data_IF_924033523831
#
_entry.id   IF_924033523831
#
_cell.length_a   1.000
_cell.length_b   1.000
_cell.length_c   1.000
_cell.angle_alpha   90.00
_cell.angle_beta   90.00
_cell.angle_gamma   90.00
#
_symmetry.space_group_name_H-M   'P 1'
#
loop_
_entity.id
_entity.type
_entity.pdbx_description
1 polymer ?
#
# COMPACT_ATOMS: atom_id res chain seq x y z
N UNK A 1 -23.24 23.72 2.45
CA UNK A 1 -23.08 24.16 1.60
C UNK A 1 -22.57 24.39 -0.15
N UNK A 2 -21.29 24.19 0.63
CA UNK A 2 -19.93 24.44 -0.51
C UNK A 2 -19.64 22.81 -0.82
N UNK A 3 -19.19 21.72 0.27
CA UNK A 3 -19.37 20.28 0.03
C UNK A 3 -20.31 19.80 -0.72
N UNK A 4 -21.15 19.92 -1.32
CA UNK A 4 -22.51 20.02 -2.05
C UNK A 4 -22.37 20.14 -3.23
N UNK A 5 -21.78 21.17 -2.97
CA UNK A 5 -21.66 21.95 -4.61
C UNK A 5 -20.15 20.89 -5.08
N UNK A 6 -19.18 20.77 -4.03
CA UNK A 6 -18.39 20.25 -4.59
C UNK A 6 -18.58 18.77 -5.44
N UNK A 7 -19.29 18.28 -4.73
CA UNK A 7 -19.50 16.49 -4.90
C UNK A 7 -20.93 16.54 -6.11
N UNK A 8 -21.78 17.72 -6.05
CA UNK A 8 -22.57 17.50 -7.31
C UNK A 8 -22.14 17.99 -8.51
N UNK A 9 -21.05 18.95 -8.21
CA UNK A 9 -20.72 19.93 -9.34
C UNK A 9 -19.24 19.37 -9.68
N UNK A 10 -18.54 18.47 -9.10
CA UNK A 10 -17.05 17.99 -9.43
C UNK A 10 -16.07 19.28 -9.30
N UNK A 11 -16.63 20.39 -8.52
CA UNK A 11 -15.83 21.03 -8.32
C UNK A 11 -14.44 20.84 -7.90
N UNK A 12 -13.09 21.02 -8.96
CA UNK A 12 -11.82 20.52 -8.83
C UNK A 12 -10.82 20.95 -7.53
N UNK A 13 -11.09 22.57 -7.34
CA UNK A 13 -10.48 23.56 -5.84
C UNK A 13 -11.09 22.80 -4.93
N UNK A 14 -12.30 22.47 -4.59
CA UNK A 14 -12.79 22.23 -3.30
C UNK A 14 -12.53 20.57 -3.29
N UNK A 15 -12.45 19.82 -4.08
CA UNK A 15 -11.71 18.43 -3.90
C UNK A 15 -10.29 18.33 -3.63
N UNK A 16 -9.53 19.27 -4.08
CA UNK A 16 -8.24 19.45 -3.79
C UNK A 16 -8.21 19.82 -2.32
N UNK A 17 -8.94 20.66 -1.81
CA UNK A 17 -8.44 20.91 -0.53
C UNK A 17 -9.63 19.73 0.11
N UNK A 18 -10.63 19.33 -0.60
CA UNK A 18 -10.84 18.36 0.58
C UNK A 18 -9.55 16.84 1.01
N UNK A 19 -9.15 16.57 -0.25
CA UNK A 19 -7.74 15.59 -0.50
C UNK A 19 -6.87 15.95 0.70
N UNK A 20 -6.24 17.29 0.63
CA UNK A 20 -5.65 18.22 1.28
C UNK A 20 -6.06 17.57 3.01
N UNK A 21 -7.44 18.04 3.10
CA UNK A 21 -7.24 18.21 4.86
C UNK A 21 -7.37 17.13 5.11
N UNK A 22 -8.30 15.94 4.28
CA UNK A 22 -8.05 14.22 4.70
C UNK A 22 -6.96 13.77 4.48
N UNK A 23 -5.62 14.49 4.35
CA UNK A 23 -4.17 13.97 4.50
C UNK A 23 -4.29 14.49 5.98
N UNK A 24 -2.87 15.46 6.32
CA UNK A 24 -2.98 15.30 7.92
C UNK A 24 -3.52 14.12 9.03
N UNK A 25 -3.66 14.43 10.32
CA UNK A 25 -3.92 13.59 11.38
C UNK A 25 -4.92 12.49 11.37
N UNK A 26 -5.07 11.37 12.37
CA UNK A 26 -5.90 11.14 12.56
C UNK A 26 -7.34 11.91 12.81
N UNK A 27 -7.23 12.51 13.83
CA UNK A 27 -8.17 13.83 14.63
C UNK A 27 -8.71 14.93 13.42
N UNK A 28 -7.99 15.26 12.15
CA UNK A 28 -8.93 15.79 11.06
C UNK A 28 -9.77 14.65 10.01
N UNK A 29 -9.15 13.46 10.26
CA UNK A 29 -10.24 12.75 9.51
C UNK A 29 -11.28 12.18 9.67
N UNK A 30 -11.20 12.06 11.23
CA UNK A 30 -12.90 11.69 12.05
C UNK A 30 -13.56 12.99 11.80
N UNK A 31 -12.44 14.24 12.70
CA UNK A 31 -13.79 15.56 12.13
C UNK A 31 -14.07 15.73 11.13
N UNK A 32 -13.13 15.33 9.66
CA UNK A 32 -13.83 15.37 8.69
C UNK A 32 -14.84 14.23 7.99
N UNK A 33 -15.15 12.99 8.29
CA UNK A 33 -16.06 11.91 8.47
C UNK A 33 -17.32 12.35 9.13
N UNK A 34 -17.11 13.22 10.34
CA UNK A 34 -18.17 13.44 11.66
C UNK A 34 -19.28 14.43 10.60
N UNK A 35 -18.06 15.59 10.29
CA UNK A 35 -19.00 16.69 9.58
C UNK A 35 -19.61 16.60 8.40
N UNK A 36 -19.42 15.29 7.55
CA UNK A 36 -19.29 14.83 5.90
C UNK A 36 -20.85 14.27 6.67
N UNK A 37 -20.61 13.21 7.23
CA UNK A 37 -22.06 12.56 7.48
C UNK A 37 -23.41 13.22 8.72
N UNK A 38 -22.45 14.02 9.45
CA UNK A 38 -23.88 14.94 9.47
C UNK A 38 -24.43 16.22 8.85
N UNK A 39 -23.83 16.36 7.63
CA UNK A 39 -24.38 16.60 6.37
C UNK A 39 -25.87 16.25 5.73
N UNK A 40 -26.26 17.40 4.58
CA UNK A 40 -27.27 16.24 3.96
C UNK A 40 -26.99 15.17 3.09
N UNK A 41 -25.70 14.46 2.91
CA UNK A 41 -25.36 13.88 2.17
C UNK A 41 -25.30 12.80 3.03
N UNK A 42 -25.99 11.48 3.39
CA UNK A 42 -25.78 10.72 4.35
C UNK A 42 -24.95 9.81 3.74
N UNK A 43 -24.71 9.48 2.38
CA UNK A 43 -24.25 9.03 1.24
C UNK A 43 -22.55 9.81 1.13
N UNK A 44 -22.00 10.61 1.27
CA UNK A 44 -20.95 10.74 0.97
C UNK A 44 -19.68 10.17 0.37
N UNK A 45 -19.41 9.25 0.73
CA UNK A 45 -18.48 8.39 0.82
C UNK A 45 -18.78 7.67 -0.89
N UNK A 46 -20.28 6.81 -0.88
CA UNK A 46 -20.75 6.42 -2.12
C UNK A 46 -20.94 7.43 -3.37
N UNK A 47 -20.99 8.76 -3.08
CA UNK A 47 -21.05 9.65 -4.05
C UNK A 47 -20.04 10.29 -4.70
N UNK A 48 -18.94 10.04 -3.88
CA UNK A 48 -17.36 10.09 -3.94
C UNK A 48 -17.25 9.42 -5.30
N UNK A 49 -17.13 7.68 -5.10
CA UNK A 49 -17.50 6.74 -5.66
C UNK A 49 -17.91 6.82 -7.64
N UNK A 50 -18.98 7.27 -7.43
CA UNK A 50 -19.56 7.78 -8.31
C UNK A 50 -19.13 9.08 -9.21
N UNK A 51 -18.01 9.81 -8.70
CA UNK A 51 -17.73 11.12 -8.77
C UNK A 51 -16.48 10.39 -9.67
N UNK A 52 -15.97 9.54 -8.98
CA UNK A 52 -14.52 9.11 -9.31
C UNK A 52 -14.92 8.18 -11.34
N UNK A 53 -15.91 7.44 -10.70
CA UNK A 53 -16.32 6.89 -11.99
C UNK A 53 -16.75 7.72 -13.38
N UNK A 54 -17.22 8.64 -12.76
CA UNK A 54 -18.02 9.85 -13.62
C UNK A 54 -17.03 10.61 -14.54
N UNK A 55 -15.59 10.97 -13.68
CA UNK A 55 -14.39 10.99 -14.28
C UNK A 55 -13.69 10.50 -14.85
N UNK A 56 -13.84 9.12 -14.62
CA UNK A 56 -13.01 8.19 -15.24
C UNK A 56 -13.83 7.94 -16.81
N UNK A 57 -14.92 7.62 -16.66
CA UNK A 57 -15.75 7.73 -18.21
C UNK A 57 -15.85 8.77 -19.12
N UNK A 58 -15.45 9.65 -18.79
CA UNK A 58 -15.79 10.90 -19.20
C UNK A 58 -14.94 11.05 -20.66
N UNK A 59 -15.84 10.84 -22.06
CA UNK A 59 -15.83 11.65 -23.18
C UNK A 59 -15.91 13.12 -23.45
N UNK A 60 -15.55 14.02 -22.05
CA UNK A 60 -15.56 15.12 -21.77
C UNK A 60 -14.08 15.94 -21.85
N UNK A 61 -14.48 16.94 -22.99
CA UNK A 61 -13.20 18.18 -23.19
C UNK A 61 -12.67 19.06 -21.92
N UNK A 62 -12.98 18.50 -21.10
CA UNK A 62 -12.23 19.94 -19.88
C UNK A 62 -11.22 19.11 -19.39
N UNK A 63 -10.44 19.36 -19.25
CA UNK A 63 -9.30 19.08 -18.49
C UNK A 63 -9.21 18.99 -17.17
N UNK A 64 -10.08 19.98 -16.45
CA UNK A 64 -10.37 20.29 -14.76
C UNK A 64 -11.41 18.86 -14.33
N UNK A 65 -12.02 18.16 -15.31
CA UNK A 65 -13.14 17.19 -15.15
C UNK A 65 -12.02 15.92 -15.42
N UNK A 66 -10.61 15.60 -15.63
CA UNK A 66 -9.79 14.80 -16.00
C UNK A 66 -9.07 14.41 -14.34
N UNK A 67 -8.82 15.76 -13.98
CA UNK A 67 -7.97 15.97 -12.55
C UNK A 67 -8.95 15.27 -11.27
N UNK A 68 -10.04 15.78 -11.96
CA UNK A 68 -11.00 15.25 -10.54
C UNK A 68 -11.11 14.03 -9.99
N UNK A 69 -10.73 12.76 -11.59
CA UNK A 69 -10.73 11.74 -10.79
C UNK A 69 -9.38 11.22 -9.74
N UNK A 70 -8.26 11.55 -9.91
CA UNK A 70 -7.00 11.20 -9.32
C UNK A 70 -7.22 12.25 -7.98
N UNK A 71 -7.98 13.61 -7.72
CA UNK A 71 -8.15 13.71 -6.79
C UNK A 71 -9.28 12.92 -5.79
N UNK A 72 -10.19 12.86 -6.19
CA UNK A 72 -11.45 11.45 -5.45
C UNK A 72 -10.83 10.60 -4.63
N UNK A 73 -10.15 9.97 -6.19
CA UNK A 73 -9.41 8.12 -5.73
C UNK A 73 -8.25 8.80 -4.55
N UNK A 74 -7.61 9.90 -4.33
CA UNK A 74 -6.57 10.41 -3.59
C UNK A 74 -7.20 10.97 -2.04
N UNK A 75 -8.50 11.34 -2.02
CA UNK A 75 -9.15 11.63 -1.31
C UNK A 75 -9.51 10.50 -0.25
N UNK A 76 -9.56 9.28 -0.88
CA UNK A 76 -10.39 8.02 -0.86
C UNK A 76 -9.27 7.52 -0.38
N UNK A 77 -8.02 7.16 -0.55
CA UNK A 77 -6.63 6.44 -0.36
C UNK A 77 -5.63 7.45 1.19
N UNK A 78 -6.09 8.85 1.69
CA UNK A 78 -5.73 9.12 2.46
C UNK A 78 -6.58 8.10 3.66
N UNK A 79 -8.06 7.42 3.66
CA UNK A 79 -8.40 7.07 5.12
C UNK A 79 -8.09 5.58 4.93
N UNK A 80 -6.62 5.79 5.86
CA UNK A 80 -5.67 5.12 5.99
C UNK A 80 -6.09 4.05 7.51
N UNK A 81 -6.48 5.10 8.00
CA UNK A 81 -6.45 5.29 9.64
C UNK A 81 -8.26 4.17 9.78
N UNK A 82 -7.71 3.46 10.77
CA UNK A 82 -8.94 2.57 11.38
C UNK A 82 -10.16 3.33 11.96
N UNK A 83 -11.32 3.33 11.74
CA UNK A 83 -12.17 3.84 13.29
C UNK A 83 -12.93 5.30 12.61
N UNK A 84 -12.56 5.79 10.94
CA UNK A 84 -13.73 6.61 10.12
C UNK A 84 -14.78 7.03 10.28
N UNK A 85 -15.32 5.44 10.42
CA UNK A 85 -16.84 5.40 10.04
C UNK A 85 -16.81 5.19 8.62
N UNK A 86 -16.16 5.17 7.63
CA UNK A 86 -16.30 5.06 6.38
C UNK A 86 -16.67 3.36 6.30
N UNK A 87 -17.71 2.89 5.24
CA UNK A 87 -18.42 1.62 5.44
C UNK A 87 -17.73 0.84 3.98
N UNK A 88 -16.48 0.40 3.92
CA UNK A 88 -15.40 -0.10 2.99
C UNK A 88 -16.16 -1.26 2.19
N UNK A 89 -17.21 -2.15 3.31
CA UNK A 89 -18.08 -3.13 2.66
C UNK A 89 -18.79 -2.41 1.56
N UNK A 90 -19.67 -1.72 2.30
CA UNK A 90 -21.18 -1.08 1.09
C UNK A 90 -20.12 -0.51 -0.48
N UNK A 91 -19.32 0.05 0.18
CA UNK A 91 -18.43 0.67 -1.50
C UNK A 91 -17.30 0.13 -1.98
N UNK A 92 -17.45 -1.41 -1.59
CA UNK A 92 -16.76 -3.01 -2.15
C UNK A 92 -18.03 -3.62 -2.85
N UNK A 93 -19.36 -3.36 -2.47
CA UNK A 93 -20.12 -4.13 -3.07
C UNK A 93 -20.31 -4.19 -4.60
N UNK A 94 -21.07 -4.77 -5.06
CA UNK A 94 -21.74 -4.90 -6.81
C UNK A 94 -23.09 -4.31 -7.23
N UNK A 95 -23.90 -3.94 -5.72
CA UNK A 95 -24.88 -3.13 -6.33
C UNK A 95 -24.52 -1.86 -6.81
N UNK A 96 -25.98 -1.27 -7.04
CA UNK A 96 -26.15 0.41 -7.31
C UNK A 96 -25.08 1.36 -6.35
N UNK A 97 -24.76 1.03 -5.24
CA UNK A 97 -24.03 1.59 -4.61
C UNK A 97 -22.69 1.05 -3.86
N UNK A 98 -22.19 0.23 -4.34
CA UNK A 98 -20.99 -0.60 -4.63
C UNK A 98 -20.49 -0.48 -5.94
N UNK A 99 -19.41 -0.38 -6.52
CA UNK A 99 -18.48 -0.85 -7.54
C UNK A 99 -17.15 -0.15 -7.94
N UNK A 100 -16.26 0.01 -6.54
CA UNK A 100 -15.26 0.92 -6.14
C UNK A 100 -14.01 -0.21 -6.62
N UNK A 101 -14.35 -1.41 -6.71
CA UNK A 101 -13.53 -2.67 -6.82
C UNK A 101 -13.58 -2.56 -8.66
N UNK A 102 -14.79 -2.58 -9.70
CA UNK A 102 -15.07 -2.84 -10.97
C UNK A 102 -14.07 -1.54 -11.16
N UNK A 103 -14.38 -0.15 -11.07
CA UNK A 103 -13.67 0.81 -11.07
C UNK A 103 -12.70 0.75 -11.21
N UNK A 104 -11.91 0.10 -9.97
CA UNK A 104 -10.24 -0.05 -9.81
C UNK A 104 -9.88 -0.84 -10.79
N UNK A 105 -10.19 -1.93 -10.97
CA UNK A 105 -10.40 -3.23 -11.85
C UNK A 105 -9.80 -2.33 -13.26
N UNK A 106 -10.51 -1.99 -13.61
CA UNK A 106 -10.70 -0.88 -14.98
C UNK A 106 -9.47 0.29 -14.97
N UNK A 107 -9.54 0.52 -13.81
CA UNK A 107 -8.28 2.09 -13.88
C UNK A 107 -7.00 1.69 -13.97
N UNK A 108 -6.32 -0.14 -13.22
CA UNK A 108 -5.50 -0.85 -13.22
C UNK A 108 -4.96 -1.55 -14.31
N UNK A 109 -5.78 -1.14 -15.66
CA UNK A 109 -5.69 -1.98 -16.99
C UNK A 109 -4.32 -1.21 -17.34
N UNK A 110 -3.21 -1.74 -17.58
CA UNK A 110 -2.15 -1.43 -18.38
C UNK A 110 -2.36 -0.30 -19.38
N UNK A 111 -2.12 0.78 -19.54
CA UNK A 111 -2.54 1.91 -20.51
C UNK A 111 -3.98 2.62 -20.60
N UNK A 112 -4.56 2.20 -19.53
CA UNK A 112 -5.79 2.62 -19.67
C UNK A 112 -5.66 4.15 -19.01
N UNK A 113 -5.27 4.32 -17.72
CA UNK A 113 -5.51 5.28 -17.07
C UNK A 113 -4.05 6.13 -17.14
N UNK A 114 -4.22 7.28 -17.42
CA UNK A 114 -2.90 8.39 -16.61
C UNK A 114 -2.19 7.75 -15.52
N UNK A 115 -0.75 8.42 -14.82
CA UNK A 115 -0.38 7.39 -13.62
C UNK A 115 -0.66 8.53 -12.79
N UNK A 116 -1.10 9.23 -12.65
CA UNK A 116 -1.47 10.34 -11.65
C UNK A 116 -2.94 9.71 -10.85
N UNK A 117 -4.08 9.07 -12.38
CA UNK A 117 -5.05 8.64 -11.48
C UNK A 117 -4.82 6.94 -11.05
N UNK A 118 -3.44 5.78 -12.13
CA UNK A 118 -2.87 4.49 -11.91
C UNK A 118 -2.56 4.60 -10.46
N UNK A 119 -1.84 5.86 -9.89
CA UNK A 119 -1.16 5.57 -8.65
C UNK A 119 -2.32 5.73 -7.34
N UNK A 120 -3.39 6.64 -7.62
CA UNK A 120 -4.44 6.98 -6.47
C UNK A 120 -4.95 5.49 -6.35
N UNK A 121 -5.07 4.74 -7.77
CA UNK A 121 -6.09 3.43 -7.89
C UNK A 121 -5.21 2.41 -6.92
N UNK A 122 -3.80 2.44 -7.21
CA UNK A 122 -3.52 1.21 -6.57
C UNK A 122 -3.20 1.80 -5.16
N UNK A 123 -3.43 3.26 -4.38
CA UNK A 123 -3.10 3.47 -3.21
C UNK A 123 -4.44 3.14 -2.07
N UNK A 124 -5.82 3.17 -3.29
CA UNK A 124 -6.99 2.88 -2.82
C UNK A 124 -7.57 1.47 -2.63
N UNK A 125 -6.77 0.36 -3.42
CA UNK A 125 -6.47 -0.79 -3.34
C UNK A 125 -5.58 -1.36 -1.81
N UNK A 126 -4.67 -0.53 -1.55
CA UNK A 126 -4.21 -1.02 -0.38
C UNK A 126 -4.94 -0.46 0.84
N UNK A 127 -5.39 0.94 0.94
CA UNK A 127 -6.28 1.07 1.76
C UNK A 127 -7.41 0.24 2.56
N UNK A 128 -8.53 -0.56 1.07
CA UNK A 128 -9.10 -1.36 1.37
C UNK A 128 -8.56 -2.51 1.45
N UNK A 129 -7.05 -3.34 1.15
CA UNK A 129 -6.66 -4.52 1.88
C UNK A 129 -6.69 -4.05 3.53
N UNK A 130 -5.96 -3.02 4.26
CA UNK A 130 -6.14 -2.83 5.20
C UNK A 130 -7.24 -2.83 6.11
N UNK A 131 -8.08 -2.69 5.50
CA UNK A 131 -9.42 -2.85 6.60
C UNK A 131 -9.53 -4.26 7.16
N UNK A 132 -9.90 -4.26 7.69
CA UNK A 132 -9.56 -5.54 9.46
C UNK A 132 -10.66 -6.39 8.89
N UNK A 133 -12.24 -5.39 8.48
CA UNK A 133 -13.26 -6.19 8.37
C UNK A 133 -13.48 -7.57 7.14
N UNK A 134 -13.73 -8.92 7.36
CA UNK A 134 -13.84 -10.06 7.15
C UNK A 134 -14.77 -9.66 5.42
N UNK A 135 -15.27 -9.40 5.19
CA UNK A 135 -16.48 -9.48 4.29
C UNK A 135 -15.74 -7.96 3.25
N UNK A 136 -14.95 -7.25 3.67
CA UNK A 136 -14.44 -6.42 2.72
C UNK A 136 -13.02 -7.48 2.28
N UNK A 137 -12.66 -8.21 2.74
CA UNK A 137 -11.58 -9.57 2.65
C UNK A 137 -12.08 -10.26 1.52
N UNK A 138 -13.77 -11.00 1.72
CA UNK A 138 -14.27 -11.67 1.17
C UNK A 138 -14.05 -11.18 -0.75
N UNK A 139 -14.39 -9.71 -0.64
CA UNK A 139 -15.29 -9.05 -2.04
C UNK A 139 -14.33 -8.85 -2.77
N UNK A 140 -12.52 -8.47 -1.79
CA UNK A 140 -11.20 -8.48 -2.86
C UNK A 140 -11.08 -10.17 -3.15
N UNK A 141 -11.56 -11.11 -2.92
CA UNK A 141 -11.57 -12.47 -2.85
C UNK A 141 -12.27 -12.91 -4.50
N UNK A 142 -13.47 -11.88 -4.42
CA UNK A 142 -14.09 -12.29 -5.56
C UNK A 142 -14.28 -11.70 -6.91
N UNK A 143 -12.61 -10.74 -6.85
CA UNK A 143 -12.11 -9.83 -7.69
C UNK A 143 -10.19 -10.42 -7.98
N UNK A 144 -10.12 -11.59 -8.38
CA UNK A 144 -9.14 -12.14 -8.75
C UNK A 144 -8.23 -11.46 -10.14
N UNK A 145 -9.26 -10.63 -10.60
CA UNK A 145 -8.54 -10.09 -11.42
C UNK A 145 -8.02 -8.64 -11.77
N UNK A 146 -8.77 -7.94 -10.07
CA UNK A 146 -7.87 -7.26 -9.49
C UNK A 146 -6.30 -7.23 -9.07
N UNK A 147 -6.17 -8.22 -8.31
CA UNK A 147 -4.80 -8.92 -8.38
C UNK A 147 -4.25 -8.87 -8.98
N UNK A 148 -4.46 -9.41 -10.54
CA UNK A 148 -3.64 -9.63 -11.62
C UNK A 148 -3.43 -8.58 -11.97
N UNK A 149 -4.22 -7.64 -12.06
CA UNK A 149 -3.75 -6.32 -12.93
C UNK A 149 -2.66 -5.39 -11.65
N UNK A 150 -3.11 -5.54 -10.63
CA UNK A 150 -1.44 -5.33 -9.89
C UNK A 150 -0.06 -5.66 -10.30
N UNK A 151 -0.10 -7.16 -10.34
CA UNK A 151 0.76 -7.95 -10.76
C UNK A 151 1.44 -7.48 -12.11
N UNK A 152 0.96 -6.97 -13.16
CA UNK A 152 0.57 -6.55 -14.59
C UNK A 152 1.44 -5.67 -14.55
N UNK A 153 0.82 -4.57 -13.20
CA UNK A 153 1.30 -3.09 -13.27
C UNK A 153 2.96 -3.49 -12.55
N UNK A 154 3.25 -4.11 -12.15
CA UNK A 154 4.97 -4.53 -11.80
C UNK A 154 5.50 -4.64 -13.14
N UNK A 155 5.36 -5.48 -13.73
CA UNK A 155 5.98 -5.14 -15.21
C UNK A 155 5.75 -4.04 -15.74
N UNK A 156 4.19 -3.50 -16.32
CA UNK A 156 4.51 -2.25 -16.90
C UNK A 156 4.82 -1.27 -16.66
N UNK A 157 5.09 -0.91 -15.17
CA UNK A 157 6.01 0.21 -14.40
C UNK A 157 6.78 -0.14 -14.18
N UNK A 158 7.80 -1.00 -13.69
CA UNK A 158 9.14 -1.09 -13.59
C UNK A 158 10.02 -0.05 -13.46
N UNK A 159 9.80 1.30 -14.20
CA UNK A 159 10.93 2.26 -14.51
C UNK A 159 10.25 3.31 -13.41
N UNK A 160 9.41 3.19 -12.99
CA UNK A 160 8.59 4.52 -11.87
C UNK A 160 8.27 4.00 -10.83
N UNK A 161 9.53 4.83 -9.99
CA UNK A 161 9.88 4.00 -8.61
C UNK A 161 8.58 4.12 -7.73
N UNK A 162 8.01 6.07 -8.08
CA UNK A 162 6.51 6.05 -7.15
C UNK A 162 5.48 4.51 -7.93
N UNK A 163 5.26 4.49 -7.93
CA UNK A 163 4.25 3.37 -8.80
C UNK A 163 4.82 2.02 -7.97
N UNK A 164 5.86 1.56 -8.14
CA UNK A 164 6.82 0.21 -7.64
C UNK A 164 6.63 0.28 -6.59
N UNK A 165 6.98 1.37 -5.59
CA UNK A 165 7.13 1.18 -4.03
C UNK A 165 5.64 1.34 -3.47
N UNK A 166 4.16 1.96 -4.31
CA UNK A 166 3.25 2.43 -3.85
C UNK A 166 2.70 0.61 -3.77
N UNK A 167 2.58 -0.13 -5.36
CA UNK A 167 2.60 -1.56 -5.81
C UNK A 167 2.92 -2.65 -4.55
N UNK A 168 4.60 -2.20 -4.38
CA UNK A 168 4.63 -3.17 -2.89
C UNK A 168 4.42 -2.66 -1.23
N UNK A 169 3.99 -1.44 -1.35
CA UNK A 169 2.86 -1.20 -0.13
C UNK A 169 1.67 -2.13 -0.18
N UNK A 170 0.90 -1.79 -1.48
CA UNK A 170 -0.23 -2.60 -1.59
C UNK A 170 0.02 -4.09 -1.59
N UNK A 171 0.75 -4.40 -2.20
CA UNK A 171 1.12 -6.07 -1.77
C UNK A 171 0.68 -6.28 -0.33
N UNK A 172 2.11 -5.62 0.44
CA UNK A 172 1.91 -5.62 1.59
C UNK A 172 1.11 -5.78 2.70
N UNK A 173 -0.36 -4.66 2.48
CA UNK A 173 -1.47 -4.58 2.74
C UNK A 173 -2.19 -6.14 2.25
N UNK A 174 -2.01 -6.30 1.39
CA UNK A 174 -2.93 -7.49 0.76
C UNK A 174 -3.08 -8.78 1.76
N UNK A 175 -0.95 -9.23 1.42
CA UNK A 175 -0.56 -10.35 2.23
C UNK A 175 -1.09 -10.22 4.28
N UNK A 176 -1.14 -8.91 4.35
CA UNK A 176 -1.63 -8.85 5.86
C UNK A 176 -2.88 -9.22 5.94
N UNK A 177 -3.48 -9.44 5.03
CA UNK A 177 -5.10 -9.32 5.14
C UNK A 177 -5.60 -11.18 5.39
N UNK A 178 -6.10 -11.55 6.27
CA UNK A 178 -6.34 -12.73 6.37
C UNK A 178 -7.45 -13.95 5.36
N UNK A 179 -7.96 -12.79 4.36
CA UNK A 179 -8.73 -13.62 3.09
C UNK A 179 -8.04 -13.86 2.35
N UNK A 180 -7.23 -12.59 2.06
CA UNK A 180 -6.47 -11.99 0.46
C UNK A 180 -4.91 -12.81 0.60
N UNK A 181 -4.67 -13.10 1.47
CA UNK A 181 -3.01 -13.38 1.48
C UNK A 181 -2.78 -14.79 1.17
N UNK A 182 -3.81 -15.48 1.05
CA UNK A 182 -3.28 -16.95 0.06
C UNK A 182 -3.94 -17.17 -1.22
N UNK A 183 -4.84 -16.07 -1.69
CA UNK A 183 -4.83 -16.01 -3.17
C UNK A 183 -3.75 -15.49 -3.60
N UNK A 184 -2.88 -14.14 -3.08
CA UNK A 184 -2.25 -13.52 -3.82
C UNK A 184 -0.78 -14.22 -3.85
N UNK A 185 -1.17 -15.35 -2.92
CA UNK A 185 0.66 -16.20 -3.00
C UNK A 185 0.45 -16.91 -3.66
N UNK A 186 -0.91 -17.75 -4.20
CA UNK A 186 -0.99 -18.22 -5.39
C UNK A 186 -1.63 -18.11 -6.45
N UNK A 187 -1.27 -16.76 -6.73
CA UNK A 187 -1.47 -15.98 -8.08
C UNK A 187 -0.42 -16.12 -8.72
N UNK A 188 -0.62 -16.80 -10.09
CA UNK A 188 0.29 -16.63 -11.37
C UNK A 188 1.46 -17.63 -10.88
N UNK A 189 1.11 -18.54 -10.06
CA UNK A 189 2.64 -19.44 -9.31
C UNK A 189 3.58 -18.69 -8.25
N UNK A 190 2.81 -17.55 -7.73
CA UNK A 190 3.55 -16.97 -6.94
C UNK A 190 4.37 -15.91 -7.46
N UNK A 191 4.11 -15.42 -8.48
CA UNK A 191 4.83 -13.90 -9.57
C UNK A 191 4.91 -13.16 -8.39
N UNK A 192 4.46 -12.53 -7.65
CA UNK A 192 4.34 -11.59 -6.90
C UNK A 192 5.62 -11.52 -6.00
N UNK A 193 5.87 -12.56 -5.26
CA UNK A 193 7.10 -13.15 -4.61
C UNK A 193 8.35 -13.16 -5.22
N UNK A 194 8.32 -13.53 -6.50
CA UNK A 194 9.55 -13.12 -7.38
C UNK A 194 9.82 -12.30 -7.71
N UNK A 195 8.79 -11.24 -7.87
CA UNK A 195 9.26 -9.82 -7.82
C UNK A 195 9.79 -9.00 -6.38
N UNK A 196 9.29 -9.58 -5.77
CA UNK A 196 9.62 -9.05 -4.11
C UNK A 196 10.85 -9.44 -3.82
N UNK A 197 11.36 -10.87 -4.19
CA UNK A 197 13.06 -11.36 -4.42
C UNK A 197 13.82 -10.56 -5.06
N UNK A 198 13.54 -10.02 -6.15
CA UNK A 198 14.14 -9.04 -7.42
C UNK A 198 14.93 -8.03 -7.07
N UNK A 199 13.26 -7.07 -6.61
CA UNK A 199 13.30 -5.65 -6.04
C UNK A 199 13.67 -5.47 -4.64
N UNK A 200 14.29 -6.59 -3.66
CA UNK A 200 14.89 -6.37 -2.50
C UNK A 200 16.82 -6.02 -2.97
N UNK A 201 16.93 -6.09 -4.01
CA UNK A 201 18.31 -5.64 -4.25
C UNK A 201 18.43 -4.48 -5.70
N UNK A 202 16.80 -4.00 -5.56
CA UNK A 202 17.22 -2.24 -5.81
C UNK A 202 17.95 -1.46 -5.87
N UNK A 203 18.19 -0.75 -6.89
CA UNK A 203 19.63 0.55 -6.50
C UNK A 203 18.64 1.86 -5.87
N UNK A 204 17.22 1.84 -5.53
CA UNK A 204 16.56 2.74 -5.01
C UNK A 204 16.02 2.08 -3.60
N UNK A 205 17.00 2.76 -2.72
CA UNK A 205 16.41 2.12 -0.86
C UNK A 205 15.71 1.99 -0.52
N UNK A 206 14.50 2.62 -1.16
CA UNK A 206 12.77 3.17 -0.71
C UNK A 206 12.40 1.56 -1.28
N UNK A 207 12.38 1.17 -2.29
CA UNK A 207 11.95 -0.08 -2.73
C UNK A 207 12.31 -0.95 -2.29
N UNK A 208 14.03 -1.02 -2.04
CA UNK A 208 14.28 -2.23 -1.49
C UNK A 208 14.30 -2.38 -0.21
N UNK A 209 14.00 -1.48 0.51
CA UNK A 209 13.63 -1.82 2.00
C UNK A 209 11.82 -2.23 2.07
N UNK A 210 11.06 -1.45 0.68
CA UNK A 210 9.75 -1.50 1.29
C UNK A 210 9.43 -3.42 0.75
N UNK A 211 10.12 -4.14 -0.55
CA UNK A 211 10.56 -5.36 -0.70
C UNK A 211 10.85 -6.22 0.66
N UNK A 212 12.46 -5.80 1.44
CA UNK A 212 12.33 -6.59 2.31
C UNK A 212 11.38 -6.85 3.52
N UNK A 213 10.52 -5.66 3.67
CA UNK A 213 8.85 -5.98 4.29
C UNK A 213 8.22 -6.72 4.27
N UNK A 214 7.69 -6.63 2.64
CA UNK A 214 7.02 -7.39 2.14
C UNK A 214 7.49 -9.08 2.60
N UNK A 215 8.67 -9.21 1.77
CA UNK A 215 9.34 -10.44 2.22
C UNK A 215 9.15 -10.86 3.65
N UNK A 216 9.40 -10.69 4.36
CA UNK A 216 8.73 -10.41 5.85
C UNK A 216 8.12 -11.05 6.24
N UNK A 217 6.98 -10.47 5.68
CA UNK A 217 5.35 -10.93 5.65
C UNK A 217 5.15 -12.11 5.23
N UNK A 218 5.77 -12.42 3.66
CA UNK A 218 5.63 -13.72 3.06
C UNK A 218 6.32 -14.82 3.72
N UNK A 219 7.55 -14.62 4.72
CA UNK A 219 7.95 -15.42 5.12
C UNK A 219 7.29 -15.63 7.16
N UNK A 220 6.53 -14.94 7.12
CA UNK A 220 5.63 -15.21 8.37
C UNK A 220 4.16 -16.20 8.10
N UNK A 221 3.97 -16.00 6.82
CA UNK A 221 2.54 -16.35 6.42
C UNK A 221 2.91 -18.29 5.91
N UNK A 222 4.30 -18.18 5.28
CA UNK A 222 4.93 -19.25 5.05
C UNK A 222 5.26 -20.21 6.46
N UNK A 223 5.51 -19.80 7.37
CA UNK A 223 5.90 -20.40 8.62
C UNK A 223 4.42 -20.87 9.41
N UNK A 224 3.64 -19.54 9.46
CA UNK A 224 2.00 -19.97 9.68
C UNK A 224 1.62 -21.02 8.74
N UNK A 225 1.69 -21.27 7.80
CA UNK A 225 0.87 -22.47 6.72
C UNK A 225 1.95 -23.54 7.19
N UNK A 226 3.09 -24.04 7.39
CA UNK A 226 4.11 -24.85 7.73
C UNK A 226 3.61 -25.58 9.01
N UNK A 227 3.63 -24.82 9.99
CA UNK A 227 2.65 -25.20 11.61
C UNK A 227 1.30 -25.99 11.45
N UNK A 228 0.97 -25.60 10.10
CA UNK A 228 -0.69 -26.42 9.89
C UNK A 228 -0.88 -27.39 8.85
N UNK A 229 0.39 -27.74 8.45
CA UNK A 229 0.65 -28.89 7.39
C UNK A 229 1.11 -30.30 8.14
N UNK A 230 0.90 -31.06 7.94
CA UNK A 230 1.47 -32.48 8.44
C UNK A 230 3.27 -32.38 7.73
N UNK A 231 4.27 -33.19 8.50
CA UNK A 231 5.51 -32.96 8.55
C UNK A 231 6.16 -33.53 6.91
N UNK A 232 5.55 -34.07 5.98
CA UNK A 232 5.86 -34.06 4.92
C UNK A 232 5.89 -33.61 3.63
N UNK A 233 4.75 -32.56 3.90
CA UNK A 233 4.53 -31.13 3.00
C UNK A 233 5.72 -30.04 3.10
N UNK A 234 6.42 -29.91 4.44
CA UNK A 234 7.22 -29.28 5.03
C UNK A 234 8.32 -28.65 3.85
N UNK A 235 8.69 -29.60 3.15
CA UNK A 235 9.66 -29.53 1.85
C UNK A 235 9.64 -28.72 1.11
N UNK A 236 8.45 -28.28 0.64
CA UNK A 236 8.47 -27.10 -0.46
C UNK A 236 8.60 -25.57 0.25
N UNK A 237 7.72 -25.51 1.25
CA UNK A 237 7.75 -24.35 2.35
C UNK A 237 9.12 -24.04 2.94
N UNK A 238 9.42 -25.05 2.94
CA UNK A 238 11.08 -24.75 3.38
C UNK A 238 11.98 -24.40 2.47
N UNK A 239 11.56 -24.62 0.72
CA UNK A 239 12.34 -23.27 -0.02
C UNK A 239 11.96 -22.37 -0.41
N UNK A 240 10.76 -21.87 -0.44
CA UNK A 240 10.53 -20.17 -0.04
C UNK A 240 11.28 -19.54 1.02
N UNK A 241 10.87 -20.48 2.02
CA UNK A 241 11.12 -19.47 3.23
C UNK A 241 12.31 -19.70 3.46
N UNK A 242 13.64 -20.40 3.25
CA UNK A 242 14.85 -20.25 2.84
C UNK A 242 15.34 -19.42 1.86
N UNK A 243 14.50 -18.65 0.57
CA UNK A 243 14.82 -17.85 -0.28
C UNK A 243 15.08 -16.84 0.09
N UNK A 244 13.63 -16.49 0.74
CA UNK A 244 13.49 -14.90 1.62
C UNK A 244 14.47 -14.62 2.74
N UNK A 245 14.82 -15.42 3.41
CA UNK A 245 15.87 -15.64 4.55
C UNK A 245 16.80 -15.27 3.63
N UNK A 246 17.50 -16.26 2.85
CA UNK A 246 18.65 -15.71 1.86
C UNK A 246 18.82 -14.20 1.23
N UNK A 247 17.88 -13.89 0.80
CA UNK A 247 18.22 -12.40 -0.19
C UNK A 247 17.70 -11.37 0.85
N UNK A 248 17.06 -11.70 1.87
CA UNK A 248 17.08 -10.44 2.85
C UNK A 248 18.43 -10.23 3.65
N UNK A 249 19.32 -11.42 3.50
CA UNK A 249 20.46 -11.41 4.03
C UNK A 249 21.42 -10.66 3.15
N UNK A 250 21.11 -11.36 2.26
CA UNK A 250 22.42 -10.53 1.00
C UNK A 250 21.91 -9.19 0.81
N UNK A 251 20.86 -8.75 0.67
CA UNK A 251 20.51 -7.53 0.62
C UNK A 251 20.94 -6.87 1.97
N UNK A 252 20.93 -6.88 3.06
CA UNK A 252 21.26 -6.42 4.31
C UNK A 252 22.98 -6.69 4.49
N UNK A 253 24.10 -7.31 4.07
CA UNK A 253 25.25 -7.31 3.83
C UNK A 253 25.49 -6.36 2.87
N UNK A 254 24.89 -6.76 1.32
CA UNK A 254 25.94 -5.81 0.52
C UNK A 254 25.60 -4.04 0.59
N UNK A 255 24.46 -3.88 1.80
CA UNK A 255 24.76 -2.52 2.32
C UNK A 255 25.95 -2.41 3.05
N UNK A 256 26.31 -2.93 4.11
CA UNK A 256 27.45 -3.02 5.13
C UNK A 256 28.42 -3.10 4.22
N UNK A 257 28.74 -3.97 3.47
CA UNK A 257 30.20 -3.90 2.17
C UNK A 257 30.18 -2.58 1.72
N UNK A 258 28.97 -1.81 0.83
CA UNK A 258 28.91 -0.63 0.47
C UNK A 258 29.69 0.58 1.53
N UNK A 259 29.11 0.52 2.66
CA UNK A 259 29.64 1.35 3.62
C UNK A 259 30.81 1.34 4.24
N UNK A 260 31.16 0.36 4.11
CA UNK A 260 32.50 -0.32 5.13
C UNK A 260 33.72 0.42 3.69
N UNK A 261 33.28 0.34 2.22
CA UNK A 261 34.08 0.26 1.25
C UNK A 261 34.28 2.05 0.95
N UNK A 262 33.39 2.43 1.39
CA UNK A 262 33.04 4.16 1.35
C UNK A 262 33.95 5.09 2.08
N UNK A 263 34.02 4.30 3.44
CA UNK A 263 34.78 4.76 4.69
C UNK A 263 36.39 4.86 4.93
N UNK A 264 37.24 5.17 4.04
CA UNK A 264 38.59 5.01 3.73
C UNK A 264 39.06 6.76 4.18
N UNK A 265 38.35 7.50 4.75
CA UNK A 265 39.28 8.13 5.47
C UNK A 265 38.28 8.83 6.97
N UNK A 266 40.19 8.13 7.52
CA UNK A 266 39.69 8.06 9.21
C UNK A 266 39.51 10.17 9.66
N UNK A 267 38.74 9.45 11.22
CA UNK A 267 38.10 10.30 11.79
C UNK A 267 38.15 9.80 12.90
N UNK A 268 38.63 9.33 14.07
CA UNK A 268 38.85 8.57 14.95
C UNK A 268 37.93 9.33 16.18
N UNK A 269 37.10 8.53 17.08
CA UNK A 269 36.93 8.68 18.03
C UNK A 269 35.20 9.96 17.83
N UNK A 270 34.41 9.01 18.26
CA UNK A 270 32.99 9.42 18.81
C UNK A 270 32.27 8.00 18.82
N UNK A 271 31.89 7.48 20.11
CA UNK A 271 30.97 6.88 20.51
C UNK A 271 29.33 7.54 20.23
N UNK A 272 28.80 7.20 19.02
CA UNK A 272 27.52 7.89 18.97
C UNK A 272 26.65 6.73 18.86
N UNK A 273 25.93 6.63 20.49
CA UNK A 273 24.46 5.88 20.71
C UNK A 273 23.48 6.26 19.07
N UNK A 274 23.14 5.35 19.26
CA UNK A 274 21.43 5.24 18.48
C UNK A 274 20.64 6.67 19.25
N UNK A 275 20.48 7.38 18.68
CA UNK A 275 19.22 8.63 18.57
C UNK A 275 18.85 8.61 17.77
N UNK A 276 17.61 7.26 17.56
CA UNK A 276 16.52 7.66 16.21
C UNK A 276 15.85 8.72 16.48
N UNK A 277 16.91 9.10 15.43
CA UNK A 277 16.44 10.85 14.11
C UNK A 277 17.13 10.87 12.96
N UNK A 278 17.16 10.44 12.51
CA UNK A 278 17.71 10.64 10.72
C UNK A 278 16.65 11.39 10.65
N UNK A 279 16.50 12.59 10.31
CA UNK A 279 15.92 13.57 9.46
C UNK A 279 16.51 13.37 8.73
N UNK A 280 16.21 13.13 7.09
CA UNK A 280 16.80 13.40 6.05
C UNK A 280 16.16 14.88 5.47
N UNK A 281 16.91 15.62 5.49
CA UNK A 281 16.23 17.33 5.28
C UNK A 281 16.88 17.08 3.57
N UNK A 282 16.05 16.66 3.17
CA UNK A 282 16.04 16.72 1.58
C UNK A 282 14.26 17.26 1.00
N UNK A 283 13.77 18.31 1.01
CA UNK A 283 12.61 18.31 0.84
C UNK A 283 11.79 18.34 -0.75
N UNK A 284 11.29 17.15 -0.85
CA UNK A 284 9.75 16.64 -1.93
C UNK A 284 8.82 16.68 -1.21
N UNK A 285 7.42 17.08 -1.83
CA UNK A 285 6.35 17.03 -1.49
C UNK A 285 5.57 15.27 -1.45
N UNK A 286 6.56 14.66 -2.32
CA UNK A 286 6.36 13.44 -2.59
C UNK A 286 7.41 12.30 -1.57
N UNK A 287 8.15 13.05 -1.02
CA UNK A 287 8.43 11.95 0.02
C UNK A 287 7.56 12.29 1.33
N UNK A 288 7.31 13.47 1.42
CA UNK A 288 6.30 13.43 2.73
C UNK A 288 4.75 12.85 2.18
N UNK A 289 4.41 12.42 0.85
CA UNK A 289 3.30 11.62 0.96
C UNK A 289 3.48 9.97 1.27
N UNK A 290 4.57 9.83 0.56
CA UNK A 290 5.20 8.69 0.98
C UNK A 290 5.55 8.02 2.62
N UNK A 291 6.15 9.30 3.45
CA UNK A 291 6.13 9.05 4.75
C UNK A 291 4.78 8.77 5.21
N UNK A 292 3.53 9.60 4.58
CA UNK A 292 2.49 9.31 5.29
C UNK A 292 1.63 8.17 5.48
N UNK A 293 1.64 7.45 4.16
CA UNK A 293 1.53 5.96 4.25
C UNK A 293 2.01 4.71 4.42
N UNK A 294 3.00 5.05 4.20
CA UNK A 294 4.40 4.47 5.09
C UNK A 294 4.47 4.03 6.13
N UNK A 295 4.94 5.42 6.97
CA UNK A 295 5.12 5.33 8.58
C UNK A 295 4.27 5.01 9.46
N UNK A 296 3.01 5.41 9.39
CA UNK A 296 2.12 4.45 10.02
C UNK A 296 2.23 2.92 9.64
N UNK A 297 2.26 2.50 8.75
CA UNK A 297 2.56 1.48 8.46
C UNK A 297 3.84 0.58 9.10
N UNK A 298 5.00 1.35 8.76
CA UNK A 298 6.31 0.87 9.25
C UNK A 298 6.55 1.14 10.93
N UNK A 299 5.75 2.12 11.68
CA UNK A 299 5.98 2.18 13.26
C UNK A 299 4.76 0.99 13.60
N UNK A 300 3.99 0.50 13.25
CA UNK A 300 2.81 -0.77 13.24
C UNK A 300 3.37 -1.99 13.51
N UNK A 301 4.19 -1.93 12.11
CA UNK A 301 5.03 -3.47 11.76
C UNK A 301 6.22 -3.34 13.08
N UNK A 302 7.54 -2.46 12.81
CA UNK A 302 8.54 -1.65 13.61
C UNK A 302 8.55 -2.54 15.22
N UNK A 303 7.04 -1.97 15.99
CA UNK A 303 7.07 -2.47 17.36
C UNK A 303 6.58 -4.22 17.05
N UNK A 304 6.07 -4.61 16.46
CA UNK A 304 5.86 -6.02 15.69
C UNK A 304 6.83 -7.33 16.07
N UNK A 305 7.83 -6.51 14.84
CA UNK A 305 9.06 -6.99 14.15
C UNK A 305 10.06 -7.21 14.74
N UNK A 306 10.72 -5.94 15.12
CA UNK A 306 11.83 -5.58 15.68
C UNK A 306 12.10 -6.32 16.93
N UNK A 307 11.11 -7.02 18.02
CA UNK A 307 11.64 -7.58 18.73
C UNK A 307 11.64 -8.70 18.79
N UNK A 308 10.85 -9.47 17.88
CA UNK A 308 10.65 -11.51 17.85
C UNK A 308 12.41 -11.54 17.61
N UNK A 309 13.35 -10.70 16.95
CA UNK A 309 14.32 -11.19 16.28
C UNK A 309 15.85 -10.98 16.48
N UNK A 310 15.49 -10.14 17.64
CA UNK A 310 16.53 -9.17 18.04
C UNK A 310 17.19 -9.91 20.01
N UNK A 311 16.54 -11.20 20.32
CA UNK A 311 17.08 -11.73 21.63
C UNK A 311 16.76 -13.04 21.60
N UNK A 312 16.72 -13.66 20.22
CA UNK A 312 16.40 -15.20 20.33
C UNK A 312 18.02 -15.86 20.42
N UNK A 313 18.44 -15.95 21.76
CA UNK A 313 20.33 -16.71 22.17
C UNK A 313 20.70 -17.68 20.94
N UNK A 314 21.70 -17.31 20.34
CA UNK A 314 22.63 -18.45 20.01
C UNK A 314 23.26 -19.30 20.66
N UNK A 315 22.20 -20.23 22.04
CA UNK A 315 22.62 -21.28 22.67
C UNK A 315 21.98 -22.38 22.42
N UNK A 316 21.00 -22.86 21.15
CA UNK A 316 20.62 -23.90 20.94
C UNK A 316 20.43 -24.32 20.03
N UNK A 317 21.76 -24.25 18.98
CA UNK A 317 22.09 -25.23 18.02
C UNK A 317 23.35 -25.18 17.98
#
# INVERSE_FOLDING_TARGET
>A
MQVHRAIKYSDALVLKVMRNASSHGRDLQELFCEVMSNSALSHWTVELVRMARRCSNGKSSGQDRRDGGADVLGLLANFTTPGTGIDWAELCSIDDNGFLLDLLTDQLMPGFTGDDVLLESVMVVGVIASCPDPEVGGRLCDNPLLIRRLIDLLTAKQEDDDIVLQLLWTFSMLLTNSEVSEMVLETEDGQVVHYMLELVHDTNPMIARQASIALGIVAELEMKRMKRTCPEDVRAASSLFGKVRQARFEAHNQRWMAETDGGGEESADSGTHYSGEGVLAGSDERDMYFMRHNLAFADALSDRHYNSWGRGTLKDL
#
